data_IF_221275656629
#
_entry.id   IF_221275656629
#
_cell.length_a   1.000
_cell.length_b   1.000
_cell.length_c   1.000
_cell.angle_alpha   90.00
_cell.angle_beta   90.00
_cell.angle_gamma   90.00
#
_symmetry.space_group_name_H-M   'P 1'
#
loop_
_entity.id
_entity.type
_entity.pdbx_description
1 polymer ?
#
# COMPACT_ATOMS: atom_id res chain seq x y z
N UNK A 1 18.22 1.48 -22.27
CA UNK A 1 17.26 0.75 -22.28
C UNK A 1 16.92 0.21 -20.98
N UNK A 2 15.94 0.78 -19.83
CA UNK A 2 15.64 -0.29 -18.93
C UNK A 2 14.87 -1.71 -18.93
N UNK A 3 15.84 -2.87 -18.19
CA UNK A 3 15.45 -3.93 -18.39
C UNK A 3 14.37 -4.06 -17.24
N UNK A 4 13.14 -4.12 -17.87
CA UNK A 4 11.90 -4.45 -17.53
C UNK A 4 11.98 -5.80 -16.73
N UNK A 5 12.06 -6.74 -17.32
CA UNK A 5 12.24 -8.30 -16.86
C UNK A 5 12.83 -7.87 -15.81
N UNK A 6 14.04 -7.48 -15.65
CA UNK A 6 15.70 -7.78 -14.51
C UNK A 6 14.08 -6.96 -13.31
N UNK A 7 13.89 -5.86 -13.23
CA UNK A 7 13.43 -5.38 -12.38
C UNK A 7 11.91 -6.19 -11.84
N UNK A 8 10.90 -6.64 -12.53
CA UNK A 8 9.98 -7.62 -12.06
C UNK A 8 10.48 -8.80 -11.65
N UNK A 9 11.72 -9.11 -11.96
CA UNK A 9 12.50 -10.95 -11.55
C UNK A 9 12.94 -10.40 -9.83
N UNK A 10 13.67 -9.21 -9.74
CA UNK A 10 14.22 -8.43 -8.55
C UNK A 10 13.26 -8.50 -7.47
N UNK A 11 12.18 -7.51 -8.15
CA UNK A 11 11.04 -7.58 -7.02
C UNK A 11 10.20 -8.71 -6.67
N UNK A 12 10.14 -9.89 -7.59
CA UNK A 12 9.40 -10.79 -7.31
C UNK A 12 10.54 -11.85 -6.17
N UNK A 13 11.92 -11.94 -6.55
CA UNK A 13 12.98 -12.37 -5.53
C UNK A 13 13.12 -12.12 -4.09
N UNK A 14 12.34 -10.95 -4.18
CA UNK A 14 12.67 -9.97 -2.58
C UNK A 14 11.11 -10.33 -1.89
N UNK A 15 10.20 -11.07 -2.67
CA UNK A 15 8.86 -11.26 -1.98
C UNK A 15 7.65 -10.36 -2.47
N UNK A 16 8.11 -9.75 -3.40
CA UNK A 16 6.85 -8.62 -3.71
C UNK A 16 6.15 -9.34 -5.19
N UNK A 17 5.17 -9.18 -4.34
CA UNK A 17 3.56 -9.75 -5.87
C UNK A 17 3.21 -9.09 -7.01
N UNK A 18 4.35 -8.33 -7.60
CA UNK A 18 4.26 -8.05 -8.69
C UNK A 18 3.02 -8.50 -9.57
N UNK A 19 2.17 -7.58 -9.87
CA UNK A 19 1.00 -7.47 -10.98
C UNK A 19 1.48 -6.94 -12.36
N UNK A 20 1.73 -5.87 -12.32
CA UNK A 20 1.96 -5.25 -13.43
C UNK A 20 3.79 -3.99 -13.43
N UNK A 21 4.43 -4.25 -14.30
CA UNK A 21 5.05 -3.25 -13.75
C UNK A 21 5.37 -2.56 -15.93
N UNK A 22 5.76 -1.35 -16.03
CA UNK A 22 6.11 -0.83 -17.10
C UNK A 22 7.53 0.40 -16.29
N UNK A 23 8.75 0.41 -17.25
CA UNK A 23 9.89 0.89 -16.80
C UNK A 23 9.96 1.94 -17.57
N UNK A 24 9.16 2.70 -17.65
CA UNK A 24 8.50 4.04 -18.49
C UNK A 24 9.43 5.26 -17.50
N UNK A 25 9.09 6.61 -17.58
CA UNK A 25 9.55 7.64 -16.84
C UNK A 25 8.31 8.59 -16.58
N UNK A 26 7.56 8.31 -15.52
CA UNK A 26 7.49 7.35 -14.17
C UNK A 26 7.80 5.66 -14.61
N UNK A 27 8.70 5.06 -13.74
CA UNK A 27 8.44 3.80 -13.86
C UNK A 27 7.03 3.88 -12.69
N UNK A 28 5.71 3.03 -13.83
CA UNK A 28 4.69 2.48 -13.18
C UNK A 28 4.55 1.19 -12.53
N UNK A 29 4.37 0.84 -11.38
CA UNK A 29 4.28 -0.16 -10.65
C UNK A 29 3.33 -0.17 -9.93
N UNK A 30 2.49 -1.74 -10.44
CA UNK A 30 0.99 -2.57 -9.61
C UNK A 30 1.51 -3.60 -8.77
N UNK A 31 2.05 -3.94 -7.81
CA UNK A 31 1.93 -4.77 -6.70
C UNK A 31 0.76 -5.26 -5.69
N UNK A 32 0.24 -6.16 -5.65
CA UNK A 32 -0.84 -7.16 -4.47
C UNK A 32 0.07 -7.27 -3.19
N UNK A 33 -0.44 -6.71 -2.70
CA UNK A 33 -0.13 -6.74 -0.79
C UNK A 33 -0.30 -7.85 -0.17
N UNK A 34 0.84 -8.57 0.86
CA UNK A 34 0.30 -9.83 1.12
C UNK A 34 -0.45 -9.74 2.42
N UNK A 35 -0.30 -8.60 2.87
CA UNK A 35 -1.51 -8.12 4.48
C UNK A 35 -2.43 -7.74 4.27
N UNK A 36 -3.62 -8.33 5.25
CA UNK A 36 -4.67 -7.90 5.46
C UNK A 36 -4.76 -6.54 6.13
N UNK A 37 -5.47 -5.54 5.43
CA UNK A 37 -5.62 -4.18 6.33
C UNK A 37 -6.24 -3.28 5.23
N UNK A 38 -6.66 -2.25 6.00
CA UNK A 38 -6.83 -1.33 5.59
C UNK A 38 -5.47 -0.02 5.07
N UNK A 39 -4.59 -0.61 5.14
CA UNK A 39 -3.81 1.10 5.36
C UNK A 39 -1.97 -0.09 4.32
N UNK A 40 -0.97 0.56 4.06
CA UNK A 40 -0.29 -0.10 3.46
C UNK A 40 0.74 -0.58 4.24
N UNK A 41 1.43 -1.45 4.31
CA UNK A 41 2.35 -2.31 5.14
C UNK A 41 3.70 -1.57 5.10
N UNK A 42 4.41 -1.02 5.86
CA UNK A 42 5.38 0.12 5.83
C UNK A 42 6.85 -0.83 5.33
N UNK A 43 6.97 -1.95 5.73
CA UNK A 43 7.89 -3.06 5.75
C UNK A 43 7.71 -3.52 4.20
N UNK A 44 6.80 -3.57 3.53
CA UNK A 44 6.47 -3.71 2.29
C UNK A 44 6.75 -3.10 0.99
N UNK A 45 6.63 -1.70 1.89
CA UNK A 45 7.08 -0.52 0.46
C UNK A 45 8.28 -0.36 0.59
N UNK A 46 9.27 -0.71 2.20
CA UNK A 46 10.24 -0.55 2.48
C UNK A 46 11.37 -1.49 1.30
N UNK A 47 10.51 -3.15 1.30
CA UNK A 47 11.04 -3.66 0.39
C UNK A 47 11.52 -4.10 -0.98
N UNK A 48 10.25 -2.77 -1.51
CA UNK A 48 10.35 -2.44 -3.05
C UNK A 48 11.27 -1.29 -3.22
N UNK A 49 11.21 -0.53 -1.93
CA UNK A 49 12.46 0.44 -2.17
C UNK A 49 13.91 -0.16 -2.19
N UNK A 50 14.19 -1.09 -1.23
CA UNK A 50 15.49 -1.35 -1.19
C UNK A 50 15.59 -2.05 -2.46
N UNK A 51 14.64 -2.81 -3.07
CA UNK A 51 15.00 -3.77 -4.74
C UNK A 51 15.55 -2.30 -5.71
N UNK A 52 14.80 -1.32 -5.62
CA UNK A 52 15.15 -0.44 -6.58
C UNK A 52 16.89 0.33 -5.74
N UNK A 53 17.37 0.54 -4.91
CA UNK A 53 18.05 1.00 -4.50
C UNK A 53 19.79 0.00 -5.25
N UNK A 54 18.59 -1.45 -4.78
CA UNK A 54 19.74 -2.51 -5.09
C UNK A 54 19.73 -2.77 -6.88
N UNK A 55 19.13 -2.26 -7.37
CA UNK A 55 19.29 -1.92 -8.37
C UNK A 55 19.83 -1.31 -9.60
N UNK A 56 19.77 0.15 -8.49
CA UNK A 56 20.62 1.24 -9.12
C UNK A 56 21.51 1.34 -8.35
N UNK A 57 22.42 1.02 -7.29
CA UNK A 57 23.74 0.64 -7.13
C UNK A 57 24.54 -0.68 -7.55
N UNK A 58 23.82 -1.43 -8.63
CA UNK A 58 24.46 -2.60 -8.86
C UNK A 58 24.20 -2.19 -10.83
N UNK A 59 24.32 -0.81 -11.25
CA UNK A 59 24.06 -0.39 -12.35
C UNK A 59 23.13 -0.90 -13.71
N UNK A 60 22.23 -1.72 -12.92
CA UNK A 60 21.01 -2.09 -13.46
C UNK A 60 19.45 -1.27 -13.87
N UNK A 61 19.75 -0.41 -13.53
CA UNK A 61 18.64 0.42 -13.40
C UNK A 61 19.20 2.10 -13.70
N UNK A 62 18.58 3.04 -13.97
CA UNK A 62 19.09 4.47 -14.20
C UNK A 62 17.53 5.07 -13.18
N UNK A 63 17.93 5.51 -11.80
CA UNK A 63 17.01 6.49 -11.46
C UNK A 63 15.77 7.22 -11.97
N UNK A 64 14.55 7.14 -11.85
CA UNK A 64 13.28 7.57 -12.54
C UNK A 64 12.28 7.82 -11.17
N UNK A 65 11.70 8.80 -11.47
CA UNK A 65 10.40 8.45 -10.73
C UNK A 65 9.34 7.32 -10.65
N UNK A 66 9.21 6.57 -9.42
CA UNK A 66 8.89 5.24 -9.21
C UNK A 66 7.09 5.86 -8.82
N UNK A 67 6.02 5.78 -9.59
CA UNK A 67 4.86 5.72 -9.08
C UNK A 67 4.53 4.36 -8.95
N UNK A 68 3.52 4.03 -7.80
CA UNK A 68 2.91 2.75 -7.59
C UNK A 68 1.82 2.52 -6.91
N UNK A 69 1.38 1.73 -7.31
CA UNK A 69 0.06 1.23 -6.69
C UNK A 69 -0.14 -0.27 -6.09
N UNK A 70 -0.61 0.04 -4.77
CA UNK A 70 -1.09 -1.36 -3.93
C UNK A 70 -2.29 -1.83 -4.11
N UNK A 71 -2.68 -2.84 -4.47
CA UNK A 71 -4.00 -3.59 -4.64
C UNK A 71 -3.85 -4.57 -3.64
N UNK A 72 -5.04 -4.99 -3.62
CA UNK A 72 -5.64 -6.50 -2.25
C UNK A 72 -6.16 -7.03 -3.10
N UNK A 73 -6.35 -6.85 -4.65
CA UNK A 73 -6.91 -7.72 -5.80
C UNK A 73 -6.85 -6.73 -6.74
N UNK A 74 -7.08 -8.08 -8.15
CA UNK A 74 -6.98 -7.09 -9.26
C UNK A 74 -7.80 -5.89 -9.63
N UNK A 75 -8.86 -5.77 -9.25
CA UNK A 75 -10.24 -4.73 -8.93
C UNK A 75 -10.51 -3.61 -7.71
N UNK A 76 -9.22 -4.19 -6.74
CA UNK A 76 -8.99 -3.58 -5.51
C UNK A 76 -7.93 -2.60 -4.95
N UNK A 77 -7.70 -1.48 -5.45
CA UNK A 77 -6.46 -0.79 -5.13
C UNK A 77 -7.14 -0.05 -3.81
N UNK A 78 -6.35 -0.30 -2.93
CA UNK A 78 -5.30 0.10 -1.45
C UNK A 78 -5.56 1.31 -1.59
N UNK A 79 -4.08 1.58 -1.97
CA UNK A 79 -3.35 2.95 -1.79
C UNK A 79 -2.49 3.11 -3.17
N UNK A 80 -1.87 4.31 -3.16
CA UNK A 80 -1.15 4.96 -4.19
C UNK A 80 0.28 5.39 -3.41
N UNK A 81 1.87 5.19 -3.82
CA UNK A 81 2.78 6.08 -3.86
C UNK A 81 3.70 6.45 -4.34
N UNK A 82 4.37 7.31 -4.29
CA UNK A 82 5.61 7.59 -4.88
C UNK A 82 6.73 7.70 -3.91
N UNK A 83 8.09 7.45 -4.49
CA UNK A 83 9.33 8.05 -4.39
C UNK A 83 10.09 8.77 -6.17
N UNK A 84 10.52 9.76 -5.75
CA UNK A 84 11.44 10.64 -6.41
C UNK A 84 12.71 10.10 -6.77
N UNK A 85 13.58 10.23 -7.63
CA UNK A 85 14.65 9.34 -7.98
C UNK A 85 15.64 10.27 -6.99
N UNK A 86 15.66 11.39 -7.28
CA UNK A 86 16.80 11.80 -6.36
C UNK A 86 16.66 11.55 -4.71
N UNK A 87 16.25 10.73 -4.29
CA UNK A 87 15.82 10.22 -2.71
C UNK A 87 16.81 9.20 -2.81
N UNK A 88 16.96 8.32 -4.10
CA UNK A 88 17.60 6.69 -4.42
C UNK A 88 18.70 7.27 -4.61
N UNK A 89 19.12 8.22 -5.50
CA UNK A 89 20.31 9.06 -5.13
C UNK A 89 21.25 9.65 -3.83
N UNK A 90 20.25 9.60 -3.45
CA UNK A 90 20.91 10.09 -2.18
C UNK A 90 20.88 9.53 -0.90
N UNK A 91 20.16 8.18 -1.17
CA UNK A 91 20.35 6.92 -0.04
C UNK A 91 21.94 6.38 -1.01
N UNK A 92 21.73 6.24 -1.80
CA UNK A 92 23.32 5.46 -2.48
C UNK A 92 24.13 6.47 -2.45
N UNK A 93 24.33 7.64 -2.30
CA UNK A 93 25.41 8.79 -1.92
C UNK A 93 25.93 8.39 -0.44
N UNK A 94 24.70 7.83 0.44
CA UNK A 94 24.62 8.06 1.99
C UNK A 94 24.12 9.38 2.33
N UNK A 95 23.95 10.56 1.73
CA UNK A 95 23.23 11.49 2.15
C UNK A 95 21.79 11.66 2.86
N UNK A 96 21.06 10.59 2.53
CA UNK A 96 20.21 10.23 3.18
C UNK A 96 20.17 8.63 3.58
N UNK A 97 19.59 8.07 5.02
CA UNK A 97 19.47 6.93 5.39
C UNK A 97 18.21 6.20 4.63
N UNK A 98 18.29 5.00 4.91
CA UNK A 98 17.11 3.89 4.44
C UNK A 98 15.82 4.43 5.23
N UNK A 99 16.12 4.81 6.33
CA UNK A 99 15.01 5.01 7.33
C UNK A 99 14.69 6.25 6.89
N UNK A 100 15.10 7.45 6.55
CA UNK A 100 14.80 8.61 6.03
C UNK A 100 14.06 8.75 4.91
N UNK A 101 14.22 7.80 3.93
CA UNK A 101 13.82 7.47 2.44
C UNK A 101 13.09 6.95 2.77
N UNK A 102 12.54 5.74 3.47
CA UNK A 102 11.67 5.03 3.96
C UNK A 102 10.42 6.25 4.47
N UNK A 103 10.69 6.93 5.35
CA UNK A 103 9.83 8.21 6.03
C UNK A 103 9.22 8.73 4.58
N UNK A 104 10.16 9.59 3.79
CA UNK A 104 9.38 9.90 2.37
C UNK A 104 8.43 9.49 2.27
N UNK A 105 8.56 8.11 1.41
CA UNK A 105 7.60 7.28 0.28
C UNK A 105 6.35 6.96 1.14
N UNK A 106 6.49 6.86 2.57
CA UNK A 106 5.51 6.66 3.36
C UNK A 106 4.63 7.91 3.98
N UNK A 107 5.29 9.45 3.74
CA UNK A 107 4.67 10.34 3.60
C UNK A 107 3.88 10.88 2.28
N UNK A 108 4.43 9.88 1.19
CA UNK A 108 3.85 10.18 -0.21
C UNK A 108 2.45 9.59 -0.32
N UNK A 109 1.74 8.47 0.38
CA UNK A 109 1.35 7.70 0.79
C UNK A 109 0.01 7.89 0.15
N UNK A 110 -1.13 8.16 -0.52
CA UNK A 110 -2.44 8.14 -0.85
C UNK A 110 -3.51 7.20 -0.74
N UNK A 111 -4.38 7.11 -0.31
CA UNK A 111 -5.23 6.10 -0.36
C UNK A 111 -6.71 7.01 -1.33
N UNK A 112 -7.41 5.87 -2.34
CA UNK A 112 -8.30 6.28 -3.07
C UNK A 112 -9.56 6.51 -1.96
N UNK A 113 -10.13 7.87 -2.43
CA UNK A 113 -11.11 8.44 -1.84
C UNK A 113 -12.54 7.22 -1.95
N UNK A 114 -12.52 6.59 -0.66
CA UNK A 114 -13.57 5.66 -0.05
C UNK A 114 -15.12 6.24 -0.69
N UNK A 115 -15.35 5.96 -1.86
CA UNK A 115 -16.77 5.88 -2.27
C UNK A 115 -17.52 5.11 -0.62
N UNK A 116 -17.84 5.71 -0.53
CA UNK A 116 -17.90 5.42 1.02
C UNK A 116 -18.96 3.82 0.96
N UNK A 117 -19.11 3.18 1.41
CA UNK A 117 -20.30 1.49 1.67
C UNK A 117 -20.32 2.33 3.15
N UNK A 118 -21.31 2.88 3.26
CA UNK A 118 -22.26 3.33 4.16
C UNK A 118 -22.38 2.26 4.61
N UNK A 119 -22.05 1.26 5.64
CA UNK A 119 -22.45 0.08 6.23
C UNK A 119 -23.69 1.06 7.31
N UNK A 120 -24.38 1.53 7.34
CA UNK A 120 -25.56 1.70 7.97
C UNK A 120 -26.75 1.05 7.43
N UNK A 121 -27.51 0.53 8.26
CA UNK A 121 -29.15 -0.25 7.57
C UNK A 121 -28.55 -2.14 7.59
N UNK A 122 -29.26 -2.82 8.30
CA UNK A 122 -30.70 -2.88 9.01
C UNK A 122 -30.08 -4.05 10.45
N UNK A 123 -30.47 -3.80 11.56
CA UNK A 123 -32.12 -3.93 12.04
C UNK A 123 -32.05 -3.02 13.12
N UNK A 124 -32.90 -2.01 13.85
CA UNK A 124 -33.95 -1.33 14.55
C UNK A 124 -35.36 -1.07 13.68
N UNK A 125 -36.03 -1.82 14.24
CA UNK A 125 -37.84 -1.67 14.29
C UNK A 125 -37.92 -3.46 14.27
N UNK A 126 -38.64 -3.88 15.41
CA UNK A 126 -39.63 -3.21 16.13
C UNK A 126 -39.82 -3.67 17.82
N UNK A 127 -40.89 -2.80 18.15
CA UNK A 127 -41.46 -2.72 19.91
C UNK A 127 -42.61 -3.84 19.68
N UNK A 128 -42.51 -4.55 21.10
CA UNK A 128 -43.54 -4.68 21.63
C UNK A 128 -43.63 -4.29 22.87
N UNK A 129 -43.94 -2.97 23.19
CA UNK A 129 -44.43 -2.37 24.18
C UNK A 129 -45.24 -3.10 25.08
N UNK A 130 -45.45 -2.99 26.31
CA UNK A 130 -46.59 -3.03 27.35
C UNK A 130 -46.68 -5.08 27.48
N UNK A 131 -46.57 -5.27 28.84
CA UNK A 131 -47.14 -5.41 30.02
C UNK A 131 -46.80 -5.58 31.49
N UNK A 132 -46.70 -4.23 32.24
CA UNK A 132 -47.71 -3.93 33.57
C UNK A 132 -47.36 -4.46 34.31
N UNK A 133 -47.10 -4.13 35.55
CA UNK A 133 -47.09 -4.43 36.81
C UNK A 133 -48.44 -4.93 37.60
N UNK A 134 -48.43 -6.06 38.12
CA UNK A 134 -49.09 -5.98 39.68
C UNK A 134 -48.49 -6.83 40.98
N UNK A 135 -47.88 -6.81 41.44
CA UNK A 135 -48.31 -6.46 42.77
C UNK A 135 -49.28 -7.32 43.45
N UNK A 136 -48.92 -8.18 44.15
CA UNK A 136 -49.86 -9.28 45.02
C UNK A 136 -49.31 -10.33 45.53
N UNK A 137 -48.55 -10.53 47.03
CA UNK A 137 -48.48 -11.26 48.09
C UNK A 137 -49.45 -11.88 48.37
N UNK A 138 -49.00 -12.75 48.76
CA UNK A 138 -49.70 -14.31 50.20
C UNK A 138 -50.80 -15.09 49.24
N UNK A 139 -51.31 -16.21 50.43
CA UNK A 139 -51.08 -16.53 51.66
C UNK A 139 -50.07 -17.49 51.56
#
# INVERSE_FOLDING_TARGET
MTDIQGIEAELRSNGIHVESIDAGEPVDLTYMTAFPGTEVDRGEVGRVCTTFIDLYENERWEPTRIDATVVRSADDVLAYWHANPEWIEDVASGELSEVEFSALVVETITYPESSGTNREEREANDENDANDTTDGGEP
#
